data_IF_454491780501
#
_entry.id   IF_454491780501
#
_cell.length_a   1.000
_cell.length_b   1.000
_cell.length_c   1.000
_cell.angle_alpha   90.00
_cell.angle_beta   90.00
_cell.angle_gamma   90.00
#
_symmetry.space_group_name_H-M   'P 1'
#
loop_
_entity.id
_entity.type
_entity.pdbx_description
1 polymer ?
#
# COMPACT_ATOMS: atom_id res chain seq x y z
N UNK A 1 10.57 1.78 -31.64
CA UNK A 1 11.96 1.34 -31.30
C UNK A 1 12.07 0.57 -30.47
N UNK A 2 10.99 -0.35 -30.14
CA UNK A 2 10.97 -1.20 -28.49
C UNK A 2 11.18 -2.63 -28.69
N UNK A 3 11.78 -3.14 -29.79
CA UNK A 3 11.71 -4.83 -29.28
C UNK A 3 12.87 -5.13 -28.92
N UNK A 4 14.55 -4.26 -28.74
CA UNK A 4 15.69 -4.45 -28.78
C UNK A 4 15.91 -5.11 -27.47
N UNK A 5 15.24 -4.88 -26.48
CA UNK A 5 15.14 -5.87 -24.83
C UNK A 5 14.60 -7.43 -25.43
N UNK A 6 13.41 -7.69 -26.42
CA UNK A 6 13.06 -8.98 -26.62
C UNK A 6 13.98 -9.83 -27.49
N UNK A 7 14.63 -9.11 -28.11
CA UNK A 7 15.86 -9.67 -28.57
C UNK A 7 17.29 -10.09 -27.93
N UNK A 8 17.55 -8.61 -26.80
CA UNK A 8 18.88 -9.09 -26.18
C UNK A 8 18.51 -10.43 -25.32
N UNK A 9 17.43 -10.84 -25.02
CA UNK A 9 16.65 -11.80 -23.82
C UNK A 9 16.66 -13.17 -24.56
N UNK A 10 16.63 -12.75 -25.76
CA UNK A 10 16.61 -14.55 -26.85
C UNK A 10 17.02 -15.71 -26.22
N UNK A 11 19.09 -15.52 -26.45
CA UNK A 11 19.72 -16.49 -25.47
C UNK A 11 19.56 -17.10 -24.20
N UNK A 12 18.89 -16.06 -23.19
CA UNK A 12 18.75 -16.10 -22.02
C UNK A 12 17.74 -17.06 -21.47
N UNK A 13 16.45 -16.65 -22.33
CA UNK A 13 15.45 -17.08 -22.60
C UNK A 13 15.30 -18.48 -23.31
N UNK A 14 16.08 -18.72 -24.30
CA UNK A 14 16.19 -19.79 -25.22
C UNK A 14 17.06 -20.65 -24.39
N UNK A 15 17.86 -20.46 -23.77
CA UNK A 15 18.64 -21.28 -22.36
C UNK A 15 17.74 -22.16 -21.27
N UNK A 16 16.42 -20.90 -21.35
CA UNK A 16 15.91 -21.26 -20.26
C UNK A 16 13.98 -21.70 -20.96
N UNK A 17 13.79 -21.92 -21.94
CA UNK A 17 12.84 -22.35 -23.12
C UNK A 17 12.71 -23.93 -22.72
N UNK A 18 13.91 -24.73 -22.94
CA UNK A 18 13.75 -26.19 -23.24
C UNK A 18 13.03 -26.78 -21.42
N UNK A 19 12.80 -25.51 -20.78
CA UNK A 19 12.76 -26.33 -19.40
C UNK A 19 11.04 -26.19 -19.34
N UNK A 20 10.49 -25.68 -20.25
CA UNK A 20 8.88 -25.32 -20.08
C UNK A 20 7.98 -25.92 -21.24
N UNK A 21 8.57 -26.99 -21.99
CA UNK A 21 8.21 -28.10 -22.50
C UNK A 21 9.23 -29.32 -22.43
N UNK A 22 8.60 -29.83 -21.46
CA UNK A 22 7.47 -30.72 -20.99
C UNK A 22 7.33 -31.07 -19.66
N UNK A 23 8.11 -30.50 -18.31
CA UNK A 23 9.09 -31.14 -17.23
C UNK A 23 7.43 -30.95 -16.29
N UNK A 24 6.06 -30.37 -16.45
CA UNK A 24 4.96 -30.46 -15.29
C UNK A 24 3.89 -31.14 -15.57
N UNK A 25 3.71 -32.18 -17.08
CA UNK A 25 3.29 -33.29 -17.22
C UNK A 25 3.24 -34.05 -16.06
N UNK A 26 4.24 -33.98 -15.65
CA UNK A 26 4.06 -35.53 -14.48
C UNK A 26 3.33 -35.04 -13.14
N UNK A 27 3.37 -33.65 -12.93
CA UNK A 27 2.05 -33.51 -11.55
C UNK A 27 0.84 -33.44 -12.13
N UNK A 28 0.07 -32.93 -13.44
CA UNK A 28 -0.80 -32.73 -13.51
C UNK A 28 -1.36 -34.31 -13.61
N UNK A 29 -0.76 -35.02 -14.43
CA UNK A 29 -0.90 -36.51 -15.02
C UNK A 29 -1.29 -37.61 -13.22
N UNK A 30 -0.26 -37.17 -12.09
CA UNK A 30 -0.16 -37.56 -10.78
C UNK A 30 -2.10 -37.40 -10.46
N UNK A 31 -2.27 -35.78 -10.05
CA UNK A 31 -3.61 -35.51 -10.15
C UNK A 31 -4.76 -36.11 -10.70
N UNK A 32 -4.25 -36.36 -11.89
CA UNK A 32 -5.22 -36.55 -13.27
C UNK A 32 -5.68 -38.45 -12.83
N UNK A 33 -4.61 -39.23 -12.66
CA UNK A 33 -4.20 -40.69 -12.19
C UNK A 33 -5.82 -41.40 -11.27
N UNK A 34 -6.78 -41.13 -11.49
CA UNK A 34 -8.23 -41.72 -11.36
C UNK A 34 -8.03 -42.79 -10.18
N UNK A 35 -8.35 -42.96 -8.72
CA UNK A 35 -8.90 -43.42 -8.42
C UNK A 35 -10.84 -43.25 -8.42
N UNK A 36 -11.22 -43.94 -8.65
CA UNK A 36 -12.62 -44.35 -8.80
C UNK A 36 -13.30 -44.12 -7.76
N UNK A 37 -12.52 -43.92 -6.13
CA UNK A 37 -12.86 -43.40 -4.92
C UNK A 37 -13.00 -42.01 -4.59
N UNK A 38 -12.27 -40.68 -5.45
CA UNK A 38 -11.83 -39.93 -5.05
C UNK A 38 -13.39 -38.87 -5.05
N UNK A 39 -13.98 -38.24 -3.91
CA UNK A 39 -15.01 -37.72 -3.82
C UNK A 39 -15.10 -36.94 -4.73
N UNK A 40 -14.43 -35.68 -5.05
CA UNK A 40 -14.63 -34.43 -5.44
C UNK A 40 -13.11 -34.21 -6.43
N UNK A 41 -13.39 -33.99 -8.30
CA UNK A 41 -12.17 -33.62 -9.12
C UNK A 41 -12.15 -32.05 -8.23
N UNK A 42 -11.04 -31.66 -8.59
CA UNK A 42 -10.50 -29.85 -8.25
C UNK A 42 -11.61 -29.09 -9.47
N UNK A 43 -12.42 -28.01 -8.98
CA UNK A 43 -13.29 -27.70 -9.80
C UNK A 43 -12.36 -26.39 -10.36
N UNK A 44 -12.84 -25.81 -11.58
CA UNK A 44 -11.80 -24.56 -11.93
C UNK A 44 -12.78 -23.34 -11.44
N UNK A 45 -12.21 -22.57 -10.62
CA UNK A 45 -13.23 -20.89 -10.52
C UNK A 45 -13.35 -20.42 -11.70
N UNK A 46 -14.04 -20.51 -12.73
CA UNK A 46 -14.74 -19.20 -13.41
C UNK A 46 -15.49 -18.31 -13.19
N UNK A 47 -15.40 -17.43 -13.18
CA UNK A 47 -16.52 -16.34 -12.32
C UNK A 47 -16.67 -15.63 -14.06
N UNK A 48 -16.19 -15.59 -14.78
CA UNK A 48 -16.74 -14.85 -16.57
C UNK A 48 -18.06 -15.85 -16.43
N UNK A 49 -17.69 -17.04 -17.02
CA UNK A 49 -19.03 -17.59 -17.59
C UNK A 49 -20.31 -18.02 -16.73
N UNK A 50 -21.73 -17.95 -17.02
CA UNK A 50 -22.74 -18.24 -16.24
C UNK A 50 -22.48 -19.42 -15.66
N UNK A 51 -22.16 -20.34 -16.68
CA UNK A 51 -21.75 -21.93 -15.99
C UNK A 51 -20.75 -22.04 -15.03
N UNK A 52 -19.76 -21.61 -15.62
CA UNK A 52 -18.57 -21.37 -13.94
C UNK A 52 -19.31 -20.98 -12.76
N UNK A 53 -19.91 -19.82 -12.87
CA UNK A 53 -20.83 -19.15 -11.49
C UNK A 53 -21.32 -20.38 -11.03
N UNK A 54 -22.16 -21.63 -11.56
CA UNK A 54 -23.47 -22.38 -11.34
C UNK A 54 -22.64 -23.35 -11.04
N UNK A 55 -21.31 -23.69 -11.24
CA UNK A 55 -20.45 -24.53 -11.03
C UNK A 55 -20.16 -24.47 -9.87
N UNK A 56 -19.43 -23.34 -9.41
CA UNK A 56 -18.92 -22.77 -7.88
C UNK A 56 -19.92 -22.71 -7.28
N UNK A 57 -21.27 -22.31 -7.46
CA UNK A 57 -22.22 -22.57 -6.28
C UNK A 57 -22.78 -23.61 -6.31
N UNK A 58 -22.84 -24.73 -7.14
CA UNK A 58 -22.85 -25.76 -6.61
C UNK A 58 -21.61 -26.79 -6.07
N UNK A 59 -20.55 -26.71 -6.60
CA UNK A 59 -19.57 -27.12 -5.79
C UNK A 59 -19.73 -26.35 -4.11
N UNK A 60 -19.96 -25.22 -3.91
CA UNK A 60 -19.59 -24.50 -2.38
C UNK A 60 -20.89 -25.24 -1.74
N UNK A 61 -21.98 -25.62 -2.49
CA UNK A 61 -23.14 -26.07 -1.50
C UNK A 61 -23.02 -27.79 -1.40
N UNK A 62 -22.24 -28.15 -1.81
CA UNK A 62 -21.82 -29.48 -1.53
C UNK A 62 -21.12 -29.90 -0.74
N UNK A 63 -20.53 -28.94 0.21
CA UNK A 63 -19.29 -28.81 1.07
C UNK A 63 -20.21 -28.84 2.56
N UNK A 64 -20.02 -30.04 3.27
CA UNK A 64 -20.56 -30.30 4.00
C UNK A 64 -20.81 -29.27 5.29
N UNK A 65 -19.64 -28.25 5.47
CA UNK A 65 -19.43 -27.30 6.00
C UNK A 65 -18.42 -25.64 5.04
N UNK A 66 -18.61 -25.07 5.70
CA UNK A 66 -18.14 -23.83 4.96
C UNK A 66 -17.60 -23.22 5.61
N UNK A 67 -17.23 -23.24 6.65
CA UNK A 67 -16.60 -22.34 7.94
C UNK A 67 -15.22 -23.22 7.95
N UNK A 68 -14.45 -22.07 8.63
CA UNK A 68 -13.25 -22.94 9.07
C UNK A 68 -12.74 -21.66 10.05
N UNK A 69 -11.43 -22.60 10.97
CA UNK A 69 -10.80 -21.99 11.92
C UNK A 69 -9.23 -21.56 11.73
N UNK A 70 -9.10 -22.24 10.39
CA UNK A 70 -7.51 -22.84 10.25
C UNK A 70 -7.38 -22.64 8.63
N UNK A 71 -5.87 -21.85 8.35
CA UNK A 71 -5.63 -21.60 7.17
C UNK A 71 -4.01 -21.77 7.20
N UNK A 72 -3.36 -22.51 6.08
CA UNK A 72 -2.39 -23.15 5.91
C UNK A 72 -1.70 -22.83 4.84
N UNK A 73 -0.40 -22.05 4.52
CA UNK A 73 0.18 -21.39 3.30
C UNK A 73 1.22 -22.43 3.23
N UNK A 74 1.12 -23.48 2.05
CA UNK A 74 2.26 -24.30 1.68
C UNK A 74 2.64 -24.62 0.18
N UNK A 75 3.76 -25.17 0.29
CA UNK A 75 4.93 -24.95 -0.86
C UNK A 75 5.01 -26.66 -1.17
N UNK A 76 4.55 -27.59 -2.61
CA UNK A 76 5.23 -28.56 -2.64
C UNK A 76 6.29 -28.77 -2.55
N UNK A 77 6.90 -29.95 -1.92
CA UNK A 77 8.25 -30.68 -1.84
C UNK A 77 8.96 -30.59 -3.06
N UNK A 78 8.37 -31.56 -4.16
CA UNK A 78 8.91 -31.86 -5.25
C UNK A 78 8.76 -31.35 -6.05
N UNK A 79 9.47 -31.44 -7.53
CA UNK A 79 9.67 -30.66 -8.72
C UNK A 79 10.90 -29.51 -8.34
N UNK A 80 10.94 -29.11 -9.65
CA UNK A 80 11.68 -27.96 -10.55
C UNK A 80 11.00 -26.63 -10.38
N UNK A 81 9.81 -26.21 -9.95
CA UNK A 81 8.95 -25.18 -9.85
C UNK A 81 8.48 -25.95 -8.61
N UNK A 82 8.60 -24.72 -7.34
CA UNK A 82 8.03 -25.77 -6.15
C UNK A 82 6.85 -24.67 -6.25
N UNK A 83 5.46 -24.96 -6.51
CA UNK A 83 4.47 -25.03 -6.29
C UNK A 83 3.52 -24.46 -5.59
N UNK A 84 3.03 -23.16 -5.00
CA UNK A 84 2.56 -22.35 -3.70
C UNK A 84 0.89 -22.63 -3.93
N UNK A 85 0.42 -22.85 -2.60
CA UNK A 85 -0.80 -22.99 -2.48
C UNK A 85 -1.66 -22.30 -1.29
N UNK A 86 -2.66 -21.93 -1.14
CA UNK A 86 -3.51 -22.03 0.75
C UNK A 86 -4.88 -23.20 0.56
N UNK A 87 -4.57 -23.82 2.14
CA UNK A 87 -6.22 -24.69 2.73
C UNK A 87 -6.03 -23.93 3.41
N UNK A 88 -7.68 -23.94 2.96
CA UNK A 88 -8.77 -23.69 4.57
C UNK A 88 -8.87 -25.64 5.23
N UNK A 89 -9.06 -25.31 6.49
CA UNK A 89 -9.33 -26.93 6.99
C UNK A 89 -10.45 -26.78 7.92
N UNK A 90 -11.38 -27.18 7.65
CA UNK A 90 -12.75 -27.25 7.65
C UNK A 90 -13.33 -27.73 8.26
N UNK A 91 -14.76 -27.23 9.33
CA UNK A 91 -14.93 -27.98 10.80
C UNK A 91 -15.50 -29.17 10.68
N UNK A 92 -15.34 -30.26 9.49
CA UNK A 92 -15.77 -31.82 9.54
C UNK A 92 -14.77 -32.45 8.65
N UNK A 93 -13.21 -32.71 9.24
CA UNK A 93 -12.37 -33.03 9.27
C UNK A 93 -12.00 -33.14 7.32
N UNK A 94 -12.01 -32.11 6.58
CA UNK A 94 -12.06 -31.86 4.91
C UNK A 94 -11.28 -30.87 5.01
N UNK A 95 -10.71 -30.24 3.85
CA UNK A 95 -9.33 -29.67 3.12
C UNK A 95 -9.66 -29.13 2.23
N UNK A 96 -10.14 -27.50 2.33
CA UNK A 96 -10.31 -27.19 1.27
C UNK A 96 -8.72 -26.29 0.28
N UNK A 97 -8.84 -26.62 -0.57
CA UNK A 97 -7.01 -26.75 -1.42
C UNK A 97 -7.81 -25.44 -2.50
N UNK A 98 -6.64 -24.43 -2.87
CA UNK A 98 -6.91 -23.68 -3.53
C UNK A 98 -5.81 -23.15 -4.23
N UNK A 99 -5.75 -23.00 -5.44
CA UNK A 99 -4.89 -23.49 -6.56
C UNK A 99 -4.73 -22.13 -7.69
N UNK A 100 -3.46 -21.58 -7.94
CA UNK A 100 -3.37 -20.79 -9.27
C UNK A 100 -1.95 -21.29 -10.13
N UNK A 101 -2.91 -21.57 -11.71
CA UNK A 101 -2.07 -21.68 -12.29
C UNK A 101 -1.72 -21.36 -14.02
N UNK A 102 -0.47 -21.37 -14.29
CA UNK A 102 -1.00 -21.15 -16.10
C UNK A 102 -1.51 -22.07 -16.72
N UNK A 103 -2.79 -21.76 -17.90
CA UNK A 103 -3.48 -22.75 -18.31
C UNK A 103 -2.24 -23.72 -19.10
N UNK A 104 -2.30 -24.91 -19.29
CA UNK A 104 -1.84 -25.64 -19.94
C UNK A 104 -0.94 -25.31 -21.28
N UNK A 105 -2.35 -25.12 -21.87
CA UNK A 105 -1.93 -24.64 -23.07
C UNK A 105 -1.35 -23.55 -23.68
N UNK A 106 -1.15 -22.42 -22.74
CA UNK A 106 -0.83 -21.38 -23.45
C UNK A 106 0.41 -20.75 -21.81
N UNK A 107 0.91 -21.69 -21.31
CA UNK A 107 2.17 -21.71 -20.57
C UNK A 107 3.15 -21.19 -20.67
N UNK A 108 3.78 -20.97 -21.95
CA UNK A 108 4.94 -20.96 -22.77
C UNK A 108 4.79 -19.39 -22.72
N UNK A 109 3.51 -18.58 -22.47
CA UNK A 109 3.46 -17.07 -22.74
C UNK A 109 3.35 -16.29 -21.37
N UNK A 110 3.28 -17.17 -20.23
CA UNK A 110 3.26 -16.59 -18.49
C UNK A 110 4.61 -15.68 -18.21
N UNK A 111 5.88 -15.72 -19.42
CA UNK A 111 6.83 -15.27 -19.00
C UNK A 111 6.89 -13.16 -19.46
N UNK A 112 5.36 -13.14 -21.05
CA UNK A 112 5.23 -12.24 -21.36
C UNK A 112 4.82 -11.07 -20.00
N UNK A 113 5.04 -9.74 -20.60
CA UNK A 113 4.88 -8.57 -19.59
C UNK A 113 3.04 -8.49 -19.82
N UNK A 114 2.42 -8.67 -20.79
CA UNK A 114 0.73 -9.26 -20.39
C UNK A 114 0.34 -10.54 -19.79
N UNK A 115 1.18 -11.73 -19.45
CA UNK A 115 1.22 -12.97 -19.31
C UNK A 115 0.26 -13.99 -19.70
N UNK A 116 -0.10 -15.08 -19.09
CA UNK A 116 -1.45 -15.54 -19.77
C UNK A 116 -2.34 -16.02 -19.26
N UNK A 117 -3.02 -17.01 -20.15
CA UNK A 117 -4.48 -17.19 -19.02
C UNK A 117 -4.35 -17.90 -17.55
N UNK A 118 -5.21 -17.36 -16.49
CA UNK A 118 -4.84 -18.27 -15.38
C UNK A 118 -6.21 -19.25 -15.61
N UNK A 119 -5.16 -20.29 -13.93
CA UNK A 119 -6.47 -21.21 -14.04
C UNK A 119 -6.41 -21.23 -12.44
N UNK A 120 -7.90 -20.30 -11.56
CA UNK A 120 -7.63 -20.57 -10.16
C UNK A 120 -8.64 -21.76 -10.11
N UNK A 121 -8.39 -23.13 -9.08
CA UNK A 121 -9.26 -23.60 -9.07
C UNK A 121 -9.25 -24.06 -7.40
N UNK A 122 -9.97 -24.77 -7.33
CA UNK A 122 -10.75 -25.56 -5.76
C UNK A 122 -10.76 -26.66 -5.15
N UNK A 123 -10.47 -27.38 -4.76
CA UNK A 123 -10.14 -28.79 -4.54
C UNK A 123 -10.67 -29.31 -3.21
N UNK A 124 -11.27 -29.93 -2.82
CA UNK A 124 -11.86 -30.53 -1.14
C UNK A 124 -10.87 -32.14 -1.45
N UNK A 125 -10.48 -32.16 -0.11
CA UNK A 125 -9.75 -33.45 0.70
C UNK A 125 -10.36 -33.82 1.30
N UNK A 126 -10.42 -34.71 1.42
CA UNK A 126 -11.17 -35.65 3.06
C UNK A 126 -9.78 -36.40 3.89
N UNK A 127 -9.37 -35.73 4.64
CA UNK A 127 -8.36 -36.18 5.52
C UNK A 127 -8.24 -37.82 5.95
N UNK A 128 -9.55 -38.19 6.19
CA UNK A 128 -9.49 -39.36 6.59
C UNK A 128 -9.50 -41.07 5.11
N UNK A 129 -9.46 -40.41 3.67
CA UNK A 129 -8.59 -40.70 2.99
C UNK A 129 -7.34 -40.80 2.70
N UNK A 130 -6.32 -41.80 2.67
CA UNK A 130 -4.73 -41.77 2.96
C UNK A 130 -4.44 -41.20 1.48
N UNK A 131 -5.30 -41.58 0.20
CA UNK A 131 -4.78 -41.41 -1.37
C UNK A 131 -5.00 -39.58 -1.00
N UNK A 132 -5.71 -38.87 -1.15
CA UNK A 132 -6.32 -37.98 -0.61
C UNK A 132 -5.22 -37.11 0.23
N UNK A 133 -5.11 -37.57 1.00
CA UNK A 133 -4.02 -36.99 2.28
C UNK A 133 -3.12 -37.25 1.74
N UNK A 134 -2.44 -38.08 1.37
CA UNK A 134 -0.88 -38.11 1.14
C UNK A 134 -0.59 -36.82 -0.01
N UNK A 135 -1.53 -36.00 -0.79
CA UNK A 135 -1.16 -35.14 -1.74
C UNK A 135 -0.94 -34.00 -0.45
N UNK A 136 -1.48 -33.86 0.54
CA UNK A 136 -0.80 -33.01 1.61
C UNK A 136 0.82 -33.06 2.01
N UNK A 137 0.87 -34.31 2.13
CA UNK A 137 2.53 -34.95 2.87
C UNK A 137 3.50 -34.25 2.28
N UNK A 138 3.22 -34.38 0.58
CA UNK A 138 4.16 -33.96 -0.45
C UNK A 138 3.93 -32.23 -0.48
N UNK A 139 3.88 -31.87 0.40
CA UNK A 139 3.98 -30.24 0.84
C UNK A 139 4.23 -29.84 2.15
N UNK A 140 5.36 -28.74 2.12
CA UNK A 140 5.64 -27.93 3.95
C UNK A 140 4.58 -26.92 3.85
N UNK A 141 4.30 -26.87 4.79
CA UNK A 141 4.07 -25.68 5.74
C UNK A 141 4.65 -24.66 6.00
N UNK A 142 4.57 -23.49 4.97
CA UNK A 142 5.39 -22.39 5.13
C UNK A 142 4.65 -21.23 6.39
N UNK A 143 3.24 -21.30 6.56
CA UNK A 143 2.63 -20.75 7.76
C UNK A 143 1.20 -21.33 7.83
N UNK A 144 1.05 -21.37 9.18
CA UNK A 144 -0.07 -21.45 10.11
C UNK A 144 -0.92 -20.75 10.70
N UNK A 145 -1.85 -20.24 10.53
CA UNK A 145 -2.85 -19.52 11.10
C UNK A 145 -4.43 -19.99 11.39
N UNK A 146 -3.95 -19.69 12.87
CA UNK A 146 -5.64 -20.65 13.92
C UNK A 146 -6.31 -19.20 13.81
N UNK A 147 -7.56 -19.24 13.32
CA UNK A 147 -8.37 -17.95 13.73
C UNK A 147 -9.50 -17.74 15.17
N UNK A 148 -9.65 -17.16 16.13
CA UNK A 148 -10.58 -17.21 17.41
C UNK A 148 -11.56 -16.56 16.72
N UNK A 149 -12.15 -16.37 15.44
CA UNK A 149 -13.16 -16.38 14.97
C UNK A 149 -13.51 -17.50 13.72
N UNK A 150 -14.75 -18.49 13.18
CA UNK A 150 -15.04 -18.79 12.13
C UNK A 150 -14.72 -18.10 11.07
N UNK A 151 -13.92 -18.21 10.02
CA UNK A 151 -14.11 -17.67 8.92
C UNK A 151 -15.04 -18.30 7.70
N UNK A 152 -15.60 -17.87 6.79
CA UNK A 152 -16.13 -18.37 5.67
C UNK A 152 -15.72 -18.86 4.09
N UNK A 153 -15.59 -19.54 3.80
CA UNK A 153 -14.95 -20.07 2.17
C UNK A 153 -15.26 -19.14 1.55
N UNK A 154 -17.03 -19.14 1.65
CA UNK A 154 -17.55 -17.87 0.36
C UNK A 154 -16.61 -16.34 0.41
N UNK A 155 -16.04 -16.15 1.82
CA UNK A 155 -15.02 -14.69 1.42
C UNK A 155 -13.57 -15.38 0.50
N UNK A 156 -13.46 -16.59 0.83
CA UNK A 156 -12.04 -16.98 0.10
C UNK A 156 -12.30 -16.95 -2.10
N UNK A 157 -13.92 -17.76 -1.47
CA UNK A 157 -14.31 -17.13 -3.34
C UNK A 157 -14.40 -16.23 -3.70
N UNK A 158 -14.80 -15.19 -3.02
CA UNK A 158 -15.11 -13.35 -3.56
C UNK A 158 -13.50 -13.10 -3.70
N UNK A 159 -12.58 -13.47 -3.13
CA UNK A 159 -11.20 -12.97 -3.04
C UNK A 159 -10.77 -13.53 -4.53
N UNK A 160 -10.95 -14.58 -4.61
CA UNK A 160 -10.71 -15.60 -5.87
C UNK A 160 -11.19 -14.48 -7.34
N UNK A 161 -12.53 -14.33 -6.75
CA UNK A 161 -13.24 -13.54 -8.22
C UNK A 161 -12.83 -11.93 -8.07
N UNK A 162 -12.05 -11.71 -7.24
CA UNK A 162 -11.79 -10.30 -7.20
C UNK A 162 -10.59 -10.63 -7.90
N UNK A 163 -9.68 -11.13 -7.77
CA UNK A 163 -8.25 -11.62 -8.51
C UNK A 163 -8.78 -11.57 -9.77
N UNK A 164 -9.58 -12.41 -10.38
CA UNK A 164 -10.39 -12.49 -11.62
C UNK A 164 -10.65 -11.41 -12.14
N UNK A 165 -11.27 -10.53 -11.72
CA UNK A 165 -11.51 -9.17 -12.32
C UNK A 165 -10.50 -8.18 -12.14
N UNK A 166 -9.52 -8.14 -11.35
CA UNK A 166 -8.04 -6.99 -11.31
C UNK A 166 -7.66 -7.08 -13.13
N UNK A 167 -7.80 -5.97 -13.60
CA UNK A 167 -6.60 -5.99 -14.56
C UNK A 167 -5.81 -6.45 -14.80
N UNK A 168 -4.32 -6.44 -13.71
CA UNK A 168 -3.33 -7.27 -14.50
C UNK A 168 -3.19 -8.62 -13.58
N UNK A 169 -4.27 -8.49 -12.41
CA UNK A 169 -3.81 -9.97 -11.47
C UNK A 169 -5.23 -10.48 -12.35
N UNK A 170 -6.26 -10.95 -13.01
CA UNK A 170 -6.30 -11.74 -14.01
C UNK A 170 -5.80 -12.50 -14.51
N UNK A 171 -4.39 -11.94 -15.25
CA UNK A 171 -3.86 -13.40 -16.08
C UNK A 171 -2.50 -13.64 -15.07
N UNK A 172 -1.98 -14.92 -15.78
CA UNK A 172 -1.17 -15.73 -15.12
C UNK A 172 0.01 -15.11 -15.90
N UNK A 173 1.09 -14.08 -14.83
CA UNK A 173 2.59 -14.03 -14.90
C UNK A 173 3.29 -14.71 -14.67
N UNK A 174 4.31 -15.11 -14.96
CA UNK A 174 5.71 -15.67 -13.72
C UNK A 174 6.45 -14.96 -12.84
N UNK A 175 6.81 -13.80 -13.45
CA UNK A 175 7.08 -12.53 -12.91
C UNK A 175 6.32 -11.93 -11.86
N UNK A 176 5.19 -11.71 -12.32
CA UNK A 176 4.37 -10.56 -11.19
C UNK A 176 2.66 -11.74 -10.20
N UNK A 177 1.92 -11.74 -11.27
CA UNK A 177 0.75 -12.75 -10.48
C UNK A 177 1.32 -13.96 -11.26
N UNK A 178 1.42 -15.02 -10.12
CA UNK A 178 1.39 -16.59 -9.96
C UNK A 178 0.78 -17.05 -9.27
N UNK A 179 1.32 -18.31 -9.05
CA UNK A 179 1.55 -18.51 -7.92
C UNK A 179 1.47 -18.22 -6.14
N UNK A 180 2.62 -17.40 -6.17
CA UNK A 180 2.97 -17.07 -5.04
C UNK A 180 2.20 -15.51 -4.59
N UNK A 181 1.92 -14.95 -5.40
CA UNK A 181 0.64 -13.84 -5.69
C UNK A 181 -0.80 -14.23 -5.31
N UNK A 182 -0.88 -15.17 -5.49
CA UNK A 182 -2.48 -15.52 -5.21
C UNK A 182 -2.37 -16.24 -3.94
N UNK A 183 -1.02 -16.67 -3.77
CA UNK A 183 -1.05 -17.05 -2.28
C UNK A 183 -1.02 -16.46 -1.19
N UNK A 184 -0.21 -15.24 -1.43
CA UNK A 184 -0.40 -14.63 -0.24
C UNK A 184 -1.54 -13.27 -0.20
N UNK A 185 -2.36 -13.13 -1.51
CA UNK A 185 -3.41 -12.56 -1.70
C UNK A 185 -4.35 -13.09 -0.70
N UNK A 186 -4.90 -14.62 -1.08
CA UNK A 186 -5.71 -15.42 -0.12
C UNK A 186 -5.35 -15.06 1.37
N UNK A 187 -4.27 -15.39 1.77
CA UNK A 187 -3.62 -15.20 2.96
C UNK A 187 -3.44 -13.85 3.55
N UNK A 188 -3.31 -13.10 2.81
CA UNK A 188 -3.26 -11.39 3.75
C UNK A 188 -4.73 -11.35 4.25
N UNK A 189 -5.79 -11.26 2.89
CA UNK A 189 -6.48 -10.94 2.94
C UNK A 189 -7.85 -11.49 3.64
N UNK A 190 -7.75 -13.00 3.98
CA UNK A 190 -8.48 -13.30 5.22
C UNK A 190 -7.86 -13.38 6.29
N UNK A 191 -6.27 -13.39 6.50
CA UNK A 191 -5.95 -12.80 7.61
C UNK A 191 -6.74 -11.09 8.41
N UNK A 192 -6.57 -10.14 7.61
CA UNK A 192 -6.60 -9.09 7.42
C UNK A 192 -8.10 -8.96 8.04
N UNK A 193 -9.20 -9.58 7.18
CA UNK A 193 -10.89 -10.10 7.84
C UNK A 193 -11.19 -10.95 8.92
N UNK A 194 -10.18 -11.66 9.54
CA UNK A 194 -10.52 -12.62 10.35
C UNK A 194 -9.90 -11.44 12.04
N UNK A 195 -9.18 -10.38 11.99
CA UNK A 195 -8.55 -9.39 12.57
C UNK A 195 -10.00 -8.34 13.21
N UNK A 196 -10.50 -7.97 11.86
CA UNK A 196 -11.77 -7.32 11.77
C UNK A 196 -10.83 -5.54 12.16
N UNK A 197 -9.60 -5.57 11.71
CA UNK A 197 -9.23 -3.93 11.93
C UNK A 197 -10.24 -2.96 12.15
N UNK A 198 -10.58 -2.18 13.28
CA UNK A 198 -11.00 -1.05 13.65
C UNK A 198 -10.15 0.05 13.99
N UNK A 199 -10.59 1.07 14.05
CA UNK A 199 -9.83 2.47 14.13
C UNK A 199 -9.60 2.12 15.55
N UNK A 200 -8.76 2.67 16.50
CA UNK A 200 -8.42 2.69 17.69
C UNK A 200 -10.03 3.74 18.27
N UNK A 201 -10.82 3.54 19.19
CA UNK A 201 -11.10 4.54 19.76
C UNK A 201 -11.02 5.60 20.32
N UNK A 202 -9.52 5.59 20.62
CA UNK A 202 -8.89 7.14 20.80
C UNK A 202 -7.79 7.59 19.34
N UNK A 203 -8.22 7.13 18.34
CA UNK A 203 -7.45 7.38 17.13
C UNK A 203 -7.15 9.13 16.87
N UNK A 204 -8.88 9.80 17.65
CA UNK A 204 -9.06 11.03 16.95
C UNK A 204 -8.37 11.83 17.79
N UNK A 205 -8.33 11.55 19.25
CA UNK A 205 -7.39 12.04 20.19
C UNK A 205 -6.07 11.92 20.15
N UNK A 206 -5.48 10.78 19.84
CA UNK A 206 -3.95 10.02 19.37
C UNK A 206 -3.84 11.58 18.50
N UNK A 207 -4.12 11.60 16.71
CA UNK A 207 -4.66 12.04 15.82
C UNK A 207 -4.44 13.63 16.35
N UNK A 208 -4.71 14.15 17.12
CA UNK A 208 -4.83 15.60 18.00
C UNK A 208 -3.21 15.74 18.49
N UNK A 209 -3.13 14.86 19.39
CA UNK A 209 -1.82 14.89 19.81
C UNK A 209 -0.61 14.90 19.46
N UNK A 210 -0.60 13.63 17.68
CA UNK A 210 0.45 13.92 17.13
C UNK A 210 0.65 15.48 16.33
N UNK A 211 -0.86 16.07 15.43
CA UNK A 211 -1.02 17.27 14.98
C UNK A 211 -0.32 18.22 15.50
N UNK A 212 -0.87 18.30 17.27
CA UNK A 212 -0.27 18.99 18.47
C UNK A 212 1.62 19.20 17.98
N UNK A 213 1.94 18.09 18.29
CA UNK A 213 3.35 17.94 18.04
C UNK A 213 4.18 18.49 16.65
N UNK A 214 3.63 17.82 15.81
CA UNK A 214 3.93 18.70 14.23
C UNK A 214 3.85 20.10 14.27
N UNK A 215 2.74 20.53 14.97
CA UNK A 215 2.81 22.44 15.12
C UNK A 215 3.97 22.52 15.85
N UNK A 216 4.15 21.79 17.19
CA UNK A 216 5.22 22.40 17.84
C UNK A 216 7.01 22.25 17.37
N UNK A 217 7.07 21.21 16.47
CA UNK A 217 7.82 21.59 15.38
C UNK A 217 8.21 22.31 14.83
N UNK A 218 6.99 22.67 13.90
CA UNK A 218 6.61 24.01 13.28
C UNK A 218 7.46 24.96 13.60
N UNK A 219 6.58 24.78 15.06
CA UNK A 219 7.41 26.18 15.74
C UNK A 219 8.69 26.14 16.51
N UNK A 220 9.10 25.17 16.72
CA UNK A 220 10.67 25.04 16.73
C UNK A 220 11.38 25.41 15.82
N UNK A 221 11.60 25.14 14.38
CA UNK A 221 12.25 25.46 13.10
C UNK A 221 11.69 26.99 12.81
N UNK A 222 10.76 27.67 13.12
CA UNK A 222 10.43 29.08 13.11
C UNK A 222 11.46 29.78 13.72
N UNK A 223 11.79 29.13 15.17
CA UNK A 223 12.28 30.10 16.09
C UNK A 223 13.71 29.83 15.38
N UNK A 224 14.09 28.47 15.06
CA UNK A 224 15.46 28.65 14.30
C UNK A 224 16.15 29.80 13.37
N UNK A 225 14.80 29.88 12.44
CA UNK A 225 15.10 30.00 10.84
C UNK A 225 14.76 32.01 11.33
N UNK A 226 14.46 32.23 12.64
CA UNK A 226 14.90 33.60 13.33
C UNK A 226 16.09 34.12 13.82
N UNK A 227 16.45 33.08 14.66
CA UNK A 227 17.36 33.60 15.24
C UNK A 227 17.21 33.66 16.48
N UNK A 228 15.78 33.30 17.33
CA UNK A 228 15.60 33.61 17.98
C UNK A 228 16.13 32.92 19.37
N UNK A 229 16.00 33.61 20.95
CA UNK A 229 16.42 31.78 21.67
C UNK A 229 15.66 31.85 22.73
N UNK A 230 15.20 30.34 22.22
CA UNK A 230 14.14 29.61 22.51
C UNK A 230 14.86 29.09 24.20
N UNK A 231 13.42 29.97 25.14
CA UNK A 231 13.58 29.50 26.35
C UNK A 231 12.78 27.97 26.01
N UNK A 232 13.80 26.73 26.15
CA UNK A 232 13.67 25.14 26.07
C UNK A 232 13.06 24.64 27.09
N UNK A 233 12.54 25.25 28.34
CA UNK A 233 11.71 24.71 29.09
C UNK A 233 10.59 23.68 29.07
N UNK A 234 10.06 24.51 27.91
CA UNK A 234 8.28 23.44 27.14
C UNK A 234 9.18 22.16 26.27
N UNK A 235 10.10 22.35 25.52
CA UNK A 235 10.46 21.29 24.61
C UNK A 235 11.17 20.00 25.34
N UNK A 236 10.96 19.46 25.95
CA UNK A 236 11.40 18.44 26.81
C UNK A 236 10.96 17.19 25.83
N UNK A 237 10.14 17.24 25.00
CA UNK A 237 9.96 16.17 24.09
C UNK A 237 10.55 15.79 23.05
N UNK A 238 11.59 16.25 22.86
CA UNK A 238 12.34 16.61 21.46
C UNK A 238 13.55 16.28 22.29
N UNK A 239 14.48 14.89 22.75
CA UNK A 239 15.29 15.01 23.35
C UNK A 239 16.81 15.08 22.36
N UNK A 240 16.40 15.09 20.93
CA UNK A 240 17.25 14.63 20.43
C UNK A 240 17.92 15.72 19.54
N UNK A 241 19.04 16.53 19.29
CA UNK A 241 19.38 17.35 18.44
C UNK A 241 18.92 16.95 16.92
N UNK A 242 18.21 18.08 16.37
CA UNK A 242 17.62 17.83 15.42
C UNK A 242 18.77 18.30 14.07
N UNK A 243 19.13 16.98 12.65
CA UNK A 243 20.87 17.37 11.88
C UNK A 243 20.91 18.69 11.39
N UNK A 244 20.11 19.77 11.41
CA UNK A 244 19.61 20.65 10.53
C UNK A 244 20.29 21.85 10.64
N UNK A 245 21.83 21.67 11.21
CA UNK A 245 22.63 22.91 11.37
C UNK A 245 23.12 22.90 10.10
N UNK A 246 22.83 22.84 8.38
CA UNK A 246 23.33 22.89 7.59
C UNK A 246 23.01 24.22 6.29
N UNK A 247 22.26 24.98 6.58
CA UNK A 247 21.80 26.46 5.72
C UNK A 247 21.93 27.54 6.40
N UNK A 248 22.23 27.76 7.31
CA UNK A 248 22.29 29.06 8.32
C UNK A 248 23.82 29.42 8.08
N UNK A 249 24.82 28.35 7.68
CA UNK A 249 26.31 28.90 7.45
C UNK A 249 26.85 28.74 5.96
N UNK A 250 25.73 28.39 5.21
CA UNK A 250 26.44 28.44 3.57
C UNK A 250 25.62 30.09 2.93
N UNK A 251 24.84 30.80 3.26
CA UNK A 251 24.83 32.07 3.31
C UNK A 251 25.94 33.04 3.06
N UNK A 252 26.38 32.93 3.83
CA UNK A 252 27.94 34.35 4.36
C UNK A 252 28.73 34.84 3.43
N UNK A 253 28.68 34.70 2.07
CA UNK A 253 29.23 34.66 1.03
C UNK A 253 28.70 35.44 0.05
N UNK A 254 27.36 36.01 0.37
CA UNK A 254 27.07 36.91 -0.40
C UNK A 254 26.94 38.26 0.02
N UNK A 255 27.66 39.33 -0.35
CA UNK A 255 28.38 40.02 -0.20
C UNK A 255 27.04 41.28 0.19
N UNK A 256 26.78 41.35 1.43
CA UNK A 256 25.27 42.47 1.83
C UNK A 256 25.53 43.79 1.55
N UNK A 257 25.28 44.59 0.68
CA UNK A 257 25.58 46.04 0.68
C UNK A 257 24.28 46.44 1.62
N UNK A 258 24.58 47.33 2.35
CA UNK A 258 24.09 47.99 3.64
C UNK A 258 22.78 48.68 3.60
N UNK A 259 22.13 48.73 2.10
CA UNK A 259 21.74 50.15 1.84
C UNK A 259 20.22 49.60 1.03
N UNK A 260 19.41 48.38 1.37
CA UNK A 260 18.43 47.97 0.91
C UNK A 260 17.51 48.00 2.23
N UNK A 261 16.56 48.60 1.92
CA UNK A 261 15.57 48.63 3.69
C UNK A 261 14.80 47.91 4.08
N UNK A 262 14.30 46.93 3.54
CA UNK A 262 13.23 46.12 3.58
C UNK A 262 13.81 44.61 3.77
N UNK A 263 13.94 44.38 4.45
CA UNK A 263 14.13 42.64 4.82
C UNK A 263 13.14 41.89 4.95
N UNK A 264 12.57 41.67 3.58
CA UNK A 264 11.41 41.36 3.60
C UNK A 264 11.28 39.72 4.36
N UNK A 265 10.96 39.60 5.56
CA UNK A 265 10.57 38.52 6.01
C UNK A 265 9.50 37.58 5.65
N UNK A 266 9.69 36.91 4.71
CA UNK A 266 8.05 35.88 4.35
C UNK A 266 8.28 34.70 4.97
N UNK A 267 9.02 34.42 5.95
CA UNK A 267 8.98 33.11 6.66
C UNK A 267 8.00 32.89 7.49
N UNK A 268 8.04 34.06 8.29
CA UNK A 268 6.81 33.95 9.12
C UNK A 268 5.35 33.61 8.55
N UNK A 269 4.90 34.70 7.70
CA UNK A 269 3.31 34.09 6.96
C UNK A 269 3.74 32.22 6.45
N UNK A 270 4.83 31.87 6.15
CA UNK A 270 4.64 30.51 5.54
C UNK A 270 4.46 29.72 6.94
N UNK A 271 5.41 29.96 8.01
CA UNK A 271 5.55 29.39 8.94
C UNK A 271 3.69 29.20 9.69
N UNK A 272 3.33 30.29 9.59
CA UNK A 272 1.35 30.32 10.22
C UNK A 272 0.70 29.88 9.04
N UNK A 273 0.70 29.69 7.65
CA UNK A 273 -0.25 28.98 6.87
C UNK A 273 0.27 27.83 7.10
N UNK A 274 1.35 26.79 7.25
CA UNK A 274 1.49 25.44 8.03
C UNK A 274 0.76 25.14 9.12
N UNK A 275 0.82 25.92 10.09
CA UNK A 275 0.32 25.71 10.98
C UNK A 275 -1.35 25.81 10.95
N UNK A 276 -2.13 26.52 10.54
CA UNK A 276 -3.51 26.75 10.15
C UNK A 276 -3.36 25.57 9.30
N UNK A 277 -2.82 24.91 8.34
CA UNK A 277 -3.29 23.77 7.18
C UNK A 277 -3.25 23.07 8.44
N UNK A 278 -2.01 22.53 9.28
CA UNK A 278 -2.08 20.92 10.17
C UNK A 278 -3.24 21.61 11.25
N UNK A 279 -3.67 22.59 12.06
CA UNK A 279 -4.72 22.31 12.55
C UNK A 279 -6.37 22.07 12.04
N UNK A 280 -6.60 22.33 10.75
CA UNK A 280 -7.44 22.20 9.80
C UNK A 280 -7.34 20.58 9.54
N UNK A 281 -5.82 20.16 9.12
CA UNK A 281 -6.40 18.54 8.94
C UNK A 281 -6.50 17.86 9.43
N UNK A 282 -7.90 17.08 9.00
CA UNK A 282 -8.11 15.90 8.89
C UNK A 282 -7.76 14.67 8.40
N UNK A 283 -6.46 13.27 8.67
CA UNK A 283 -6.59 12.33 7.55
C UNK A 283 -7.92 11.44 6.84
N UNK A 284 -7.72 11.24 5.73
CA UNK A 284 -8.73 10.49 4.92
C UNK A 284 -8.82 9.33 5.89
N UNK A 285 -7.87 8.95 6.40
CA UNK A 285 -7.93 7.31 7.58
C UNK A 285 -9.00 7.10 8.28
N UNK A 286 -8.89 8.43 9.07
CA UNK A 286 -10.11 9.22 10.23
C UNK A 286 -11.66 9.11 9.64
N UNK A 287 -11.97 9.36 8.19
CA UNK A 287 -12.93 9.66 7.75
C UNK A 287 -13.48 8.30 6.95
N UNK A 288 -14.80 7.96 7.96
CA UNK A 288 -15.57 6.86 7.44
C UNK A 288 -14.79 5.79 7.47
N UNK A 289 -15.27 4.66 6.39
CA UNK A 289 -15.07 3.33 5.84
C UNK A 289 -13.35 3.35 5.39
N UNK A 290 -12.68 4.49 5.40
CA UNK A 290 -11.18 4.23 4.99
C UNK A 290 -10.70 2.91 5.45
N UNK A 291 -10.63 2.87 6.33
CA UNK A 291 -9.93 2.19 7.12
C UNK A 291 -10.60 0.59 6.75
N UNK A 292 -11.41 0.31 6.12
CA UNK A 292 -12.54 -0.81 5.36
C UNK A 292 -11.49 -1.32 4.64
N UNK A 293 -11.16 -0.29 3.55
CA UNK A 293 -10.16 -0.54 2.29
C UNK A 293 -8.89 -0.89 2.32
N UNK A 294 -8.43 -0.90 3.76
CA UNK A 294 -7.05 -1.15 4.07
C UNK A 294 -5.89 -2.38 4.62
N UNK A 295 -5.41 -2.89 3.43
CA UNK A 295 -5.01 -4.10 3.37
C UNK A 295 -3.87 -4.21 4.40
N UNK A 296 -2.90 -3.56 4.40
CA UNK A 296 -1.52 -3.36 4.69
C UNK A 296 -1.20 -2.24 5.65
N UNK A 297 -0.73 -2.35 6.72
CA UNK A 297 -0.71 -1.70 7.51
C UNK A 297 0.71 -0.52 7.48
N UNK A 298 1.51 -0.81 6.46
CA UNK A 298 2.26 0.04 5.65
C UNK A 298 1.26 0.82 5.05
N UNK A 299 0.52 0.85 4.22
CA UNK A 299 -0.51 1.72 3.65
C UNK A 299 -1.09 2.71 4.47
N UNK A 300 -1.31 2.75 5.87
CA UNK A 300 -1.62 3.60 6.56
C UNK A 300 -0.49 4.89 6.70
N UNK A 301 0.83 4.24 7.06
CA UNK A 301 1.82 4.85 7.30
C UNK A 301 2.25 5.89 5.46
N UNK A 302 2.24 4.98 4.67
CA UNK A 302 2.62 5.53 3.60
C UNK A 302 1.21 6.72 2.77
N UNK A 303 0.20 6.32 3.10
CA UNK A 303 -1.29 7.16 2.79
C UNK A 303 -0.81 8.49 3.72
N UNK A 304 -0.91 8.14 5.48
CA UNK A 304 -0.61 9.53 6.22
C UNK A 304 0.51 10.19 5.93
N UNK A 305 1.80 10.03 5.49
CA UNK A 305 2.86 10.77 5.06
C UNK A 305 2.70 11.49 3.70
N UNK A 306 1.84 10.81 2.98
CA UNK A 306 1.18 11.26 1.61
C UNK A 306 0.41 12.47 1.88
N UNK A 307 -0.72 12.48 2.71
CA UNK A 307 -1.72 13.65 3.21
C UNK A 307 -0.34 14.72 3.66
N UNK A 308 -0.06 14.39 4.86
CA UNK A 308 0.95 15.25 5.48
C UNK A 308 1.96 16.07 4.79
N UNK A 309 2.56 15.79 3.99
CA UNK A 309 3.22 16.27 2.64
C UNK A 309 2.21 17.35 2.21
N UNK A 310 1.13 17.34 1.65
CA UNK A 310 0.48 17.41 1.29
C UNK A 310 -0.47 19.04 2.02
N UNK A 311 -1.02 18.71 2.57
CA UNK A 311 -0.89 19.27 4.15
C UNK A 311 0.33 20.79 4.08
N UNK A 312 1.12 20.36 4.05
CA UNK A 312 2.96 21.44 4.37
C UNK A 312 2.78 22.41 3.01
N UNK A 313 2.57 21.33 1.81
CA UNK A 313 2.94 21.76 0.86
C UNK A 313 1.85 22.95 0.68
N UNK A 314 0.34 22.98 1.23
CA UNK A 314 -0.75 23.44 0.30
C UNK A 314 -0.51 24.92 1.57
N UNK A 315 -0.31 24.47 2.88
CA UNK A 315 0.21 25.76 3.75
C UNK A 315 1.21 26.70 3.62
N UNK A 316 2.32 25.95 3.20
CA UNK A 316 3.07 26.85 2.28
C UNK A 316 2.70 28.21 1.47
N UNK A 317 2.21 27.36 0.24
CA UNK A 317 1.42 28.13 -1.05
C UNK A 317 0.34 28.84 -0.72
N UNK A 318 -0.50 29.11 0.72
CA UNK A 318 -1.70 29.78 0.87
C UNK A 318 -0.75 30.96 2.09
N UNK A 319 0.48 30.70 2.30
CA UNK A 319 0.90 31.50 2.96
C UNK A 319 1.88 32.36 1.86
N UNK A 320 2.45 31.71 0.41
CA UNK A 320 3.45 32.54 -0.12
C UNK A 320 2.01 33.86 -1.14
N UNK A 321 0.63 33.01 -1.27
CA UNK A 321 -0.65 33.75 -2.23
C UNK A 321 -0.55 35.08 -0.93
N UNK A 322 -0.84 34.87 0.74
CA UNK A 322 -1.33 36.24 1.20
C UNK A 322 0.16 36.94 1.66
N UNK A 323 1.41 36.61 2.06
CA UNK A 323 2.10 37.56 2.13
C UNK A 323 2.11 38.21 0.28
N UNK A 324 2.37 37.39 -0.62
CA UNK A 324 2.52 38.39 -2.16
C UNK A 324 0.92 39.09 -2.13
N UNK A 325 0.06 39.33 -1.34
CA UNK A 325 -0.74 40.41 -1.08
C UNK A 325 -0.95 41.44 -0.15
N UNK A 326 0.07 40.88 0.97
CA UNK A 326 0.22 41.84 2.25
C UNK A 326 1.47 43.16 2.26
N UNK A 327 2.19 42.42 1.21
CA UNK A 327 3.37 43.26 1.40
C UNK A 327 2.98 44.33 0.03
N UNK A 328 2.09 44.70 -0.21
CA UNK A 328 2.01 45.74 -1.22
C UNK A 328 0.97 47.02 -0.99
N UNK A 329 0.61 46.78 0.22
CA UNK A 329 0.35 47.77 1.14
C UNK A 329 1.48 48.58 1.44
N UNK A 330 2.10 49.35 0.34
CA UNK A 330 3.68 50.19 0.68
C UNK A 330 3.02 51.17 1.19
N UNK A 331 4.03 51.46 2.43
CA UNK A 331 3.45 53.31 3.23
C UNK A 331 4.35 54.03 2.44
N UNK A 332 4.18 55.13 1.89
CA UNK A 332 5.23 56.15 1.51
C UNK A 332 5.38 57.05 2.19
N UNK A 333 6.64 56.65 2.42
CA UNK A 333 7.53 58.19 3.84
C UNK A 333 8.15 58.87 3.08
N UNK A 334 7.92 59.29 1.79
CA UNK A 334 8.40 60.66 0.96
C UNK A 334 8.02 62.13 2.05
N UNK A 335 6.81 61.89 2.47
CA UNK A 335 6.31 63.27 3.67
C UNK A 335 6.63 63.13 5.35
N UNK A 336 7.70 64.32 5.97
CA UNK A 336 7.86 63.56 7.00
C UNK A 336 6.99 63.61 8.59
N UNK A 337 5.70 64.44 7.99
CA UNK A 337 5.05 64.50 9.01
C UNK A 337 3.52 64.21 8.67
N UNK A 338 2.80 63.14 8.13
CA UNK A 338 1.76 62.37 8.06
C UNK A 338 1.97 61.06 6.91
N UNK A 339 1.29 59.70 7.23
CA UNK A 339 1.48 58.61 6.52
C UNK A 339 0.68 58.53 5.44
N UNK A 340 0.71 59.42 4.27
CA UNK A 340 -0.41 59.54 3.13
C UNK A 340 -0.79 57.74 1.91
N UNK A 341 -1.48 56.84 2.83
CA UNK A 341 -1.83 55.62 1.63
C UNK A 341 -2.28 56.47 0.21
N UNK A 342 -1.05 55.90 -0.56
CA UNK A 342 -1.41 56.58 -2.04
C UNK A 342 -1.60 54.88 -2.65
N UNK A 343 -2.56 54.27 -2.99
CA UNK A 343 -2.52 53.49 -3.85
C UNK A 343 -2.30 53.57 -5.11
N UNK A 344 -0.85 53.93 -5.31
CA UNK A 344 -0.53 53.80 -6.60
C UNK A 344 0.01 52.44 -7.58
N UNK A 345 -1.25 52.19 -8.49
CA UNK A 345 -1.28 51.11 -9.21
C UNK A 345 -0.19 51.24 -10.61
N UNK A 346 1.21 51.16 -10.11
CA UNK A 346 2.06 51.08 -11.01
C UNK A 346 2.10 49.77 -11.47
N UNK A 347 2.32 49.41 -13.50
CA UNK A 347 1.98 48.21 -13.62
C UNK A 347 2.92 47.23 -12.90
N UNK A 348 1.91 46.10 -12.72
CA UNK A 348 3.06 44.98 -12.57
C UNK A 348 3.07 44.19 -13.01
N UNK A 349 4.88 44.16 -13.44
CA UNK A 349 5.77 43.72 -14.68
C UNK A 349 7.00 43.72 -14.81
N UNK A 350 7.63 44.81 -15.21
CA UNK A 350 8.79 44.95 -15.50
C UNK A 350 9.82 45.86 -14.51
N UNK A 351 9.57 45.65 -13.59
CA UNK A 351 10.57 46.68 -12.82
C UNK A 351 11.44 44.79 -11.95
N UNK A 352 12.53 45.19 -12.37
CA UNK A 352 13.36 44.06 -11.67
C UNK A 352 13.74 43.36 -10.66
N UNK A 353 13.47 44.55 -9.74
CA UNK A 353 13.52 43.87 -8.24
C UNK A 353 12.06 43.69 -7.97
N UNK A 354 10.94 43.95 -8.20
CA UNK A 354 10.01 43.09 -8.21
C UNK A 354 9.93 41.32 -8.76
N UNK A 355 10.70 41.09 -10.04
CA UNK A 355 10.53 39.86 -10.76
C UNK A 355 11.68 39.33 -9.43
N UNK A 356 12.59 39.73 -8.87
CA UNK A 356 13.45 39.29 -8.16
C UNK A 356 12.77 38.64 -6.62
N UNK A 357 11.98 39.30 -6.11
CA UNK A 357 11.88 39.53 -5.02
C UNK A 357 10.03 38.80 -4.74
N UNK A 358 9.41 38.85 -5.87
CA UNK A 358 8.29 37.37 -6.09
C UNK A 358 8.88 36.46 -6.46
N UNK A 359 10.19 36.38 -7.31
CA UNK A 359 10.88 34.86 -7.38
C UNK A 359 11.50 34.42 -6.02
N UNK A 360 11.70 35.23 -5.37
CA UNK A 360 12.40 34.72 -3.94
C UNK A 360 11.36 34.28 -2.98
N UNK A 361 9.97 34.76 -3.03
CA UNK A 361 8.58 34.56 -2.84
C UNK A 361 8.28 33.55 -2.61
N UNK A 362 8.11 33.27 -4.03
CA UNK A 362 8.21 32.22 -4.73
C UNK A 362 8.52 30.87 -4.54
N UNK A 363 10.05 30.71 -3.78
CA UNK A 363 10.65 29.72 -3.86
C UNK A 363 10.95 29.70 -2.27
N UNK A 364 11.05 30.60 -1.34
CA UNK A 364 11.28 30.61 0.18
C UNK A 364 10.44 29.44 0.31
N UNK A 365 8.59 29.06 0.05
CA UNK A 365 7.72 28.20 0.84
C UNK A 365 8.48 26.61 0.50
N UNK A 366 9.10 26.31 -0.96
CA UNK A 366 9.60 24.99 -1.45
C UNK A 366 10.46 24.85 -0.54
N UNK A 367 11.43 25.77 -0.45
CA UNK A 367 12.66 25.44 0.81
C UNK A 367 12.26 25.20 2.00
N UNK A 368 11.34 26.22 2.58
CA UNK A 368 10.29 25.48 4.05
C UNK A 368 9.92 24.85 4.01
N UNK A 369 9.11 24.28 2.60
CA UNK A 369 8.49 22.43 2.33
C UNK A 369 9.58 21.41 2.92
N UNK A 370 10.25 21.59 1.92
CA UNK A 370 11.76 20.43 2.12
C UNK A 370 12.01 20.33 3.33
N UNK A 371 12.46 21.59 4.29
CA UNK A 371 13.16 21.30 5.42
C UNK A 371 11.69 20.73 6.55
N UNK A 372 10.65 21.21 6.46
CA UNK A 372 9.90 20.50 7.29
C UNK A 372 9.31 18.90 6.79
N UNK A 373 9.43 18.76 5.62
CA UNK A 373 9.31 17.20 5.55
C UNK A 373 10.36 16.73 5.56
N UNK A 374 11.95 16.79 5.39
CA UNK A 374 13.39 16.71 6.15
C UNK A 374 13.05 16.13 7.49
N UNK A 375 12.60 17.25 8.17
CA UNK A 375 12.53 17.58 9.79
C UNK A 375 11.32 16.25 10.21
N UNK A 376 10.19 16.28 9.96
CA UNK A 376 9.14 15.45 10.35
C UNK A 376 9.49 13.84 9.72
N UNK A 377 9.70 13.78 8.68
CA UNK A 377 10.17 12.36 8.27
C UNK A 377 11.76 11.69 8.90
N UNK A 378 12.25 12.37 9.23
CA UNK A 378 13.98 12.11 9.68
C UNK A 378 13.49 10.67 10.62
N UNK A 379 14.10 9.84 10.14
CA UNK A 379 14.25 8.43 10.65
C UNK A 379 14.87 8.39 12.35
N UNK A 380 15.40 9.85 12.60
CA UNK A 380 15.77 10.00 14.44
C UNK A 380 14.30 10.80 14.80
N UNK A 381 13.43 11.23 14.28
CA UNK A 381 12.61 11.88 14.55
C UNK A 381 11.21 10.86 15.42
N UNK A 382 10.49 11.11 16.64
CA UNK A 382 9.96 10.88 17.45
C UNK A 382 8.29 10.48 16.46
N UNK A 383 8.12 11.25 15.57
CA UNK A 383 7.18 10.92 15.00
C UNK A 383 7.23 10.28 13.51
N UNK A 384 8.50 9.86 13.05
CA UNK A 384 8.57 9.10 11.75
C UNK A 384 7.97 7.69 13.03
N UNK A 385 8.59 7.11 13.83
CA UNK A 385 7.40 5.86 14.18
C UNK A 385 5.86 6.14 14.88
N UNK A 386 5.29 7.29 14.87
CA UNK A 386 3.76 7.63 14.84
C UNK A 386 3.22 7.29 14.31
N UNK A 387 3.71 7.57 12.61
CA UNK A 387 3.41 7.65 11.10
C UNK A 387 3.46 6.18 10.81
N UNK A 388 4.67 4.77 11.52
CA UNK A 388 4.32 3.64 11.46
C UNK A 388 3.02 2.55 11.04
N UNK A 389 1.79 3.16 10.98
CA UNK A 389 0.14 3.07 11.36
C UNK A 389 -0.24 2.26 12.45
N UNK A 390 0.65 1.95 13.04
CA UNK A 390 0.76 1.44 14.46
C UNK A 390 -0.36 1.94 15.37
N UNK A 391 -0.47 3.20 15.05
CA UNK A 391 -0.66 4.85 16.23
C UNK A 391 -2.17 4.60 16.17
N UNK A 392 -3.03 4.71 15.22
CA UNK A 392 -4.41 4.57 14.36
C UNK A 392 -5.27 3.46 14.61
N UNK A 393 -4.11 2.13 14.64
CA UNK A 393 -5.30 0.89 14.24
C UNK A 393 -5.33 0.09 15.80
N UNK A 394 -5.83 -0.41 15.75
CA UNK A 394 -6.19 -1.53 17.25
C UNK A 394 -5.08 -2.91 16.78
N UNK A 395 -4.92 -3.64 17.46
CA UNK A 395 -4.43 -4.53 17.62
C UNK A 395 -2.74 -5.21 17.80
N UNK A 396 -2.41 -6.44 18.36
CA UNK A 396 -1.07 -6.36 18.99
C UNK A 396 -0.38 -6.59 17.80
N UNK A 397 0.99 -6.35 18.40
CA UNK A 397 2.26 -6.64 17.44
C UNK A 397 2.34 -7.79 16.94
N UNK A 398 1.75 -8.99 17.45
CA UNK A 398 1.55 -10.00 17.12
C UNK A 398 1.07 -10.32 15.56
N UNK A 399 0.27 -9.58 15.92
CA UNK A 399 -0.57 -9.39 14.06
C UNK A 399 0.42 -8.78 13.17
N UNK A 400 1.63 -8.10 13.34
CA UNK A 400 2.52 -7.72 12.10
C UNK A 400 3.13 -9.22 11.97
N UNK A 401 3.06 -10.26 12.22
CA UNK A 401 4.09 -11.05 11.89
C UNK A 401 3.52 -12.24 10.54
N UNK A 402 2.63 -12.02 10.09
CA UNK A 402 1.72 -12.36 9.22
C UNK A 402 2.23 -11.28 7.84
N UNK A 403 2.01 -10.12 8.07
CA UNK A 403 2.48 -9.28 7.49
C UNK A 403 3.67 -9.21 6.75
N UNK A 404 4.28 -8.51 7.93
CA UNK A 404 6.08 -8.95 7.76
C UNK A 404 6.79 -10.33 6.96
N UNK A 405 6.17 -11.36 7.59
CA UNK A 405 6.74 -12.83 7.01
C UNK A 405 6.33 -12.89 4.97
N UNK A 406 5.21 -12.31 4.90
CA UNK A 406 4.44 -11.65 3.43
C UNK A 406 5.51 -10.86 2.93
N UNK A 407 5.24 -9.88 3.05
CA UNK A 407 6.12 -8.38 2.64
C UNK A 407 7.75 -9.16 2.31
N UNK A 408 8.64 -9.77 3.33
CA UNK A 408 9.40 -10.71 3.47
C UNK A 408 10.02 -11.52 2.32
N UNK A 409 8.52 -12.41 1.96
CA UNK A 409 8.59 -13.31 0.61
C UNK A 409 8.32 -12.26 -0.41
N UNK A 410 7.43 -11.86 -0.52
CA UNK A 410 7.53 -10.79 -2.03
C UNK A 410 8.98 -10.65 -1.86
N UNK A 411 9.46 -9.35 -1.04
CA UNK A 411 11.21 -9.11 -1.68
C UNK A 411 11.94 -10.31 -1.99
N UNK A 412 11.76 -11.28 -1.08
CA UNK A 412 12.84 -12.72 -1.54
C UNK A 412 12.50 -13.18 -3.18
N UNK A 413 11.21 -13.16 -3.46
CA UNK A 413 10.73 -13.28 -5.12
C UNK A 413 10.71 -12.40 -6.05
N UNK A 414 10.89 -11.21 -5.57
CA UNK A 414 11.50 -9.87 -6.41
C UNK A 414 12.72 -9.82 -6.81
N UNK A 415 12.97 -9.67 -5.60
CA UNK A 415 14.94 -9.72 -5.98
C UNK A 415 15.33 -10.47 -7.12
N UNK A 416 14.84 -12.11 -7.02
CA UNK A 416 15.04 -12.64 -8.07
C UNK A 416 14.46 -12.30 -9.38
N UNK A 417 13.32 -11.70 -9.21
CA UNK A 417 12.77 -11.69 -10.60
C UNK A 417 13.33 -9.95 -11.10
N UNK A 418 14.37 -9.36 -10.15
CA UNK A 418 15.40 -8.23 -10.10
C UNK A 418 16.37 -8.46 -10.68
N UNK A 419 16.80 -9.68 -10.56
CA UNK A 419 18.54 -10.55 -10.74
C UNK A 419 18.19 -10.80 -12.79
N UNK A 420 17.03 -11.74 -12.76
CA UNK A 420 16.59 -11.73 -14.24
C UNK A 420 16.54 -10.05 -15.09
N UNK A 421 16.65 -9.00 -15.18
CA UNK A 421 16.13 -7.98 -15.12
C UNK A 421 14.59 -6.81 -15.38
N UNK A 422 13.94 -7.97 -14.76
CA UNK A 422 12.47 -7.41 -14.60
C UNK A 422 12.00 -6.45 -13.75
N UNK A 423 12.84 -5.51 -13.77
CA UNK A 423 12.37 -4.08 -12.59
C UNK A 423 12.82 -3.85 -11.43
N UNK A 424 13.21 -3.15 -10.69
CA UNK A 424 12.78 -2.66 -9.08
C UNK A 424 12.45 -3.98 -8.47
N UNK A 425 12.73 -4.67 -7.35
CA UNK A 425 12.16 -5.31 -6.38
C UNK A 425 11.41 -4.70 -5.24
N UNK A 426 11.92 -3.34 -5.15
CA UNK A 426 10.95 -2.53 -4.17
C UNK A 426 9.83 -2.08 -5.10
N UNK A 427 9.87 -1.69 -6.06
CA UNK A 427 9.11 -1.07 -7.32
C UNK A 427 7.56 -2.25 -7.51
N UNK A 428 7.67 -3.65 -7.48
CA UNK A 428 7.52 -4.64 -7.45
C UNK A 428 6.54 -5.22 -6.65
N UNK A 429 7.38 -5.03 -5.17
CA UNK A 429 6.95 -5.14 -4.09
C UNK A 429 5.77 -4.26 -3.58
N UNK A 430 6.07 -2.82 -4.21
CA UNK A 430 4.58 -1.65 -3.78
C UNK A 430 3.55 -1.95 -4.60
N UNK A 431 4.00 -2.70 -5.99
CA UNK A 431 2.85 -2.82 -7.16
C UNK A 431 2.17 -3.78 -6.83
N UNK A 432 2.36 -4.94 -6.19
CA UNK A 432 1.79 -6.17 -5.67
C UNK A 432 1.23 -5.27 -4.17
N UNK A 433 1.47 -5.36 -3.15
CA UNK A 433 0.40 -4.67 -2.09
C UNK A 433 -0.64 -4.08 -2.77
N UNK A 434 -0.43 -2.85 -3.83
CA UNK A 434 -1.13 -1.79 -3.95
C UNK A 434 -2.56 -2.82 -5.16
N UNK A 435 -2.08 -3.79 -6.09
CA UNK A 435 -2.76 -4.83 -6.55
C UNK A 435 -3.71 -5.82 -5.30
N UNK A 436 -2.58 -5.97 -4.47
CA UNK A 436 -3.75 -6.76 -3.48
C UNK A 436 -4.85 -5.90 -2.57
N UNK A 437 -4.78 -5.02 -2.21
CA UNK A 437 -5.39 -4.53 -1.58
C UNK A 437 -6.55 -3.52 -2.57
N UNK A 438 -6.37 -3.37 -4.21
CA UNK A 438 -7.35 -3.28 -4.53
C UNK A 438 -8.38 -4.46 -5.08
N UNK A 439 -7.90 -5.70 -5.11
CA UNK A 439 -8.21 -6.56 -4.80
C UNK A 439 -9.23 -7.41 -3.74
N UNK A 440 -8.34 -6.55 -2.40
CA UNK A 440 -9.45 -6.90 -0.99
C UNK A 440 -10.42 -6.07 -1.10
N UNK A 441 -10.46 -4.75 -1.28
CA UNK A 441 -11.45 -3.38 -1.51
C UNK A 441 -12.94 -4.15 -2.73
N UNK A 442 -12.33 -4.64 -3.60
CA UNK A 442 -13.20 -5.74 -4.59
C UNK A 442 -13.69 -6.68 -4.26
N UNK A 443 -13.09 -7.57 -3.08
CA UNK A 443 -13.44 -8.62 -2.50
C UNK A 443 -14.44 -8.45 -1.39
N UNK A 444 -14.34 -7.43 -0.26
CA UNK A 444 -15.48 -6.51 0.85
C UNK A 444 -17.09 -6.55 0.08
N UNK A 445 -16.48 -5.76 -1.46
CA UNK A 445 -17.57 -5.45 -2.30
C UNK A 445 -18.94 -5.88 -2.98
N UNK A 446 -17.86 -6.96 -3.10
CA UNK A 446 -18.83 -8.26 -3.64
C UNK A 446 -19.42 -8.75 -2.50
N UNK A 447 -19.31 -9.15 -1.67
CA UNK A 447 -19.63 -9.52 0.20
C UNK A 447 -20.78 -8.59 0.50
N UNK A 448 -20.52 -7.24 0.29
CA UNK A 448 -21.79 -6.67 0.52
C UNK A 448 -22.50 -6.61 -0.67
N UNK A 449 -22.61 -6.73 -1.56
CA UNK A 449 -23.49 -7.17 -2.81
C UNK A 449 -23.88 -8.09 -2.82
N UNK A 450 -23.02 -9.29 -2.65
CA UNK A 450 -23.80 -10.81 -2.59
C UNK A 450 -24.62 -11.03 -1.49
N UNK A 451 -24.49 -10.51 -0.09
CA UNK A 451 -24.99 -10.99 0.33
C UNK A 451 -26.93 -10.53 0.75
N UNK A 452 -26.98 -10.09 -0.32
CA UNK A 452 -28.15 -9.88 -1.30
C UNK A 452 -28.74 -11.09 -2.08
N UNK A 453 -27.74 -11.52 -2.62
CA UNK A 453 -28.01 -12.24 -4.04
C UNK A 453 -27.79 -14.18 -4.19
N UNK A 454 -26.43 -14.57 -3.80
CA UNK A 454 -25.74 -15.25 -4.48
C UNK A 454 -25.68 -16.73 -3.71
N UNK A 455 -25.40 -16.60 -2.46
CA UNK A 455 -25.25 -18.28 -1.92
C UNK A 455 -26.22 -18.54 -0.65
N UNK A 456 -27.00 -18.09 -0.69
CA UNK A 456 -28.05 -18.40 0.51
C UNK A 456 -29.04 -19.73 -0.04
N UNK A 457 -29.22 -20.34 0.26
CA UNK A 457 -30.53 -21.64 -0.69
C UNK A 457 -31.31 -21.24 -0.38
N UNK A 458 -31.77 -20.63 -1.69
CA UNK A 458 -33.77 -20.40 -2.06
C UNK A 458 -34.39 -21.12 -1.22
N UNK A 459 -35.33 -20.83 0.05
CA UNK A 459 -36.02 -21.47 1.19
C UNK A 459 -37.33 -21.69 -0.20
N UNK A 460 -37.12 -22.78 -0.63
CA UNK A 460 -38.50 -23.87 -1.39
C UNK A 460 -39.87 -23.57 -0.39
N UNK A 461 -40.50 -22.31 -0.61
CA UNK A 461 -41.61 -22.38 0.12
C UNK A 461 -42.20 -23.94 -0.40
N UNK A 462 -42.50 -24.91 0.20
CA UNK A 462 -43.19 -25.85 -0.37
C UNK A 462 -44.72 -25.28 -0.72
#
# INVERSE_FOLDING_TARGET
MDDILGLALRPVVSCSAPASRPLASSANISFQKFSADRIQLPIVLDFHSDRGKKDIRQWYRKQPTTRFTHIEYRKDIDGHFKHEFVVARLDNRTVCRFDRRAREDVRGHALKDEGTASEDSAHVIVLSDTKSNACLDESEILMSIEFKKKQSLEFMLAVCHAIQLHPRAKSYSLLQYNCYFFSWTLLMTTYRRALNWTLDPHSEEKWRVFVDGLIQLVQVERCHSLNLDLNLAHVQLIQEPCPLRRLGQSVEDVSWHPTSPVNIRIDTPTYDGVENALKAFTPSMLSGNAIERVLFRSHVARTLEREIRSVLRKGCRLAAEEGIDEEWEVVDYTDHDTPKFILNRTPKGSDPWYLRTRRKAERTPIEIHDELVTAVFSPSNYWAGCISGNFLLNGATREQHVQNYIQKRMLEHFEQVEGYGFGKAEKLVEQAEESMTEIWVSAVGLMKHESQRSFRPQNRRG
#
